data_IF_765687619663
#
_entry.id   IF_765687619663
#
_cell.length_a   1.000
_cell.length_b   1.000
_cell.length_c   1.000
_cell.angle_alpha   90.00
_cell.angle_beta   90.00
_cell.angle_gamma   90.00
#
_symmetry.space_group_name_H-M   'P 1'
#
loop_
_entity.id
_entity.type
_entity.pdbx_description
1 polymer ?
#
# COMPACT_ATOMS: atom_id res chain seq x y z
N UNK A 1 2.39 -17.62 4.20
CA UNK A 1 2.08 -16.24 4.06
C UNK A 1 3.31 -15.65 5.13
N UNK A 2 3.95 -14.78 5.32
CA UNK A 2 4.69 -14.19 5.86
C UNK A 2 4.89 -12.90 6.55
N UNK A 3 5.02 -12.70 7.79
CA UNK A 3 5.03 -11.28 7.34
C UNK A 3 6.95 -10.46 7.33
N UNK A 4 7.07 -9.56 6.95
CA UNK A 4 8.21 -8.87 6.12
C UNK A 4 7.97 -7.84 6.68
N UNK A 5 9.16 -7.24 7.85
CA UNK A 5 8.96 -6.48 8.76
C UNK A 5 10.66 -5.70 9.24
N UNK A 6 10.38 -4.39 9.05
CA UNK A 6 11.39 -3.37 9.62
C UNK A 6 10.90 -2.12 10.31
N UNK A 7 11.46 -2.35 11.27
CA UNK A 7 11.06 -1.60 12.24
C UNK A 7 12.43 -1.08 13.02
N UNK A 8 11.97 0.03 14.19
CA UNK A 8 12.91 1.15 14.80
C UNK A 8 13.55 2.05 13.40
N UNK A 9 13.26 2.42 12.47
CA UNK A 9 14.36 3.43 11.28
C UNK A 9 13.39 4.79 11.77
N UNK A 10 14.85 5.65 12.01
CA UNK A 10 15.33 6.62 12.62
C UNK A 10 15.37 7.78 11.94
N UNK A 11 14.94 8.70 11.93
CA UNK A 11 14.62 9.82 10.58
C UNK A 11 14.71 11.10 11.44
N UNK A 12 15.32 12.47 11.16
CA UNK A 12 15.91 13.65 11.57
C UNK A 12 14.54 14.42 10.46
N UNK A 13 13.73 14.62 10.83
CA UNK A 13 12.96 15.62 9.58
C UNK A 13 12.21 16.16 10.11
N UNK A 14 11.17 17.65 9.55
CA UNK A 14 10.74 18.53 9.77
C UNK A 14 9.07 18.84 9.85
N UNK A 15 8.86 17.54 10.55
CA UNK A 15 7.11 17.40 9.80
C UNK A 15 6.46 18.51 11.64
N UNK A 16 5.58 19.05 11.67
CA UNK A 16 4.87 19.65 12.57
C UNK A 16 3.95 20.50 11.95
N UNK A 17 2.46 20.81 12.81
CA UNK A 17 1.36 21.88 12.45
C UNK A 17 2.21 23.64 12.20
N UNK A 18 3.24 23.31 13.42
CA UNK A 18 3.75 24.65 13.67
C UNK A 18 4.66 24.99 13.18
N UNK A 19 5.00 26.29 12.77
CA UNK A 19 6.28 26.60 11.60
C UNK A 19 7.23 26.53 12.56
N UNK A 20 7.35 26.56 13.95
CA UNK A 20 8.55 26.65 14.42
C UNK A 20 9.23 25.03 14.59
N UNK A 21 8.30 24.10 14.86
CA UNK A 21 8.84 22.50 14.43
C UNK A 21 8.85 22.48 12.65
N UNK A 22 9.02 22.85 11.90
CA UNK A 22 9.55 22.75 10.49
C UNK A 22 10.39 23.55 10.49
N UNK A 23 11.05 24.57 11.18
CA UNK A 23 12.60 24.99 11.24
C UNK A 23 13.60 24.29 11.69
N UNK A 24 12.98 23.95 13.69
CA UNK A 24 13.75 23.24 13.98
C UNK A 24 14.07 22.06 13.67
N UNK A 25 12.55 20.97 13.68
CA UNK A 25 12.31 19.45 13.07
C UNK A 25 12.66 18.70 14.51
N UNK A 26 12.77 17.06 14.30
CA UNK A 26 12.68 16.35 15.08
C UNK A 26 12.73 15.31 14.81
N UNK A 27 13.22 14.25 15.93
CA UNK A 27 13.20 12.86 15.46
C UNK A 27 12.05 11.90 15.54
N UNK A 28 12.23 11.31 14.46
CA UNK A 28 10.88 9.79 13.82
C UNK A 28 11.49 8.78 14.03
N UNK A 29 10.65 8.09 14.41
CA UNK A 29 10.61 6.43 14.23
C UNK A 29 9.48 5.73 13.31
N UNK A 30 10.05 5.40 12.37
CA UNK A 30 9.07 4.76 11.62
C UNK A 30 9.05 2.43 11.58
N UNK A 31 7.62 1.95 11.61
CA UNK A 31 8.07 0.63 11.94
C UNK A 31 6.58 0.69 10.39
N UNK A 32 7.14 -0.66 9.50
CA UNK A 32 6.46 -1.08 8.39
C UNK A 32 6.28 -2.18 8.13
N UNK A 33 5.06 -2.94 8.67
CA UNK A 33 5.04 -4.59 8.18
C UNK A 33 4.36 -4.56 7.34
N UNK A 34 4.31 -5.48 6.16
CA UNK A 34 4.14 -6.16 5.12
C UNK A 34 4.08 -7.43 5.04
N UNK A 35 2.34 -7.83 5.42
CA UNK A 35 2.37 -9.05 5.04
C UNK A 35 2.49 -9.67 3.45
N UNK A 36 2.62 -10.80 3.12
CA UNK A 36 2.64 -11.39 1.91
C UNK A 36 3.31 -13.19 1.74
N UNK A 37 3.09 -13.18 0.19
CA UNK A 37 3.74 -14.50 0.24
C UNK A 37 4.87 -14.60 -0.45
N UNK A 38 4.93 -15.44 0.32
CA UNK A 38 7.16 -15.65 0.08
C UNK A 38 7.29 -17.31 -0.22
N UNK A 39 6.38 -17.96 -0.32
CA UNK A 39 6.56 -19.11 -0.93
C UNK A 39 7.74 -19.51 -1.76
N UNK A 40 7.08 -18.39 -3.11
CA UNK A 40 8.20 -18.82 -4.50
C UNK A 40 9.69 -18.60 -3.94
N UNK A 41 9.84 -17.21 -3.17
CA UNK A 41 11.48 -16.83 -2.66
C UNK A 41 12.07 -17.36 -2.04
N UNK A 42 10.98 -18.44 -0.84
CA UNK A 42 11.63 -19.62 0.45
C UNK A 42 12.47 -20.46 -0.62
N UNK A 43 11.64 -20.92 -1.86
CA UNK A 43 12.27 -22.16 -2.88
C UNK A 43 13.26 -21.60 -3.46
N UNK A 44 13.16 -20.68 -4.19
CA UNK A 44 13.80 -20.31 -5.02
C UNK A 44 15.09 -19.44 -4.48
N UNK A 45 15.52 -18.97 -3.28
CA UNK A 45 16.53 -17.78 -2.58
C UNK A 45 16.77 -16.68 -3.41
N UNK A 46 15.26 -16.50 -3.97
CA UNK A 46 15.58 -15.00 -5.17
C UNK A 46 14.80 -13.78 -4.50
N UNK A 47 15.24 -12.86 -4.41
CA UNK A 47 15.29 -11.20 -3.72
C UNK A 47 13.98 -11.09 -4.70
N UNK A 48 13.83 -11.45 -5.63
CA UNK A 48 13.25 -10.69 -7.07
C UNK A 48 11.58 -10.82 -6.52
N UNK A 49 11.69 -12.08 -6.37
CA UNK A 49 10.27 -12.81 -5.31
C UNK A 49 9.61 -12.66 -4.61
N UNK A 50 10.41 -11.43 -3.79
CA UNK A 50 9.92 -11.32 -2.44
C UNK A 50 9.96 -9.59 -2.16
N UNK A 51 9.29 -9.27 -0.68
CA UNK A 51 9.50 -7.51 -0.81
C UNK A 51 10.82 -7.39 -0.21
N UNK A 52 12.02 -6.67 -0.67
CA UNK A 52 13.25 -6.23 -0.11
C UNK A 52 12.55 -4.80 0.45
N UNK A 53 13.52 -5.19 1.99
CA UNK A 53 13.41 -4.19 3.17
C UNK A 53 14.28 -2.52 2.65
N UNK A 54 15.41 -3.38 1.76
CA UNK A 54 15.93 -2.18 1.52
C UNK A 54 15.18 -0.96 0.96
N UNK A 55 14.44 -1.49 0.10
CA UNK A 55 13.33 -0.59 -0.85
C UNK A 55 12.51 -0.17 0.07
N UNK A 56 12.07 -0.97 1.09
CA UNK A 56 11.46 -0.32 1.88
C UNK A 56 11.80 0.94 2.42
N UNK A 57 12.99 0.96 2.52
CA UNK A 57 13.73 1.77 3.69
C UNK A 57 13.39 3.29 2.50
N UNK A 58 13.93 3.40 2.00
CA UNK A 58 14.35 4.30 0.60
C UNK A 58 12.78 5.14 0.96
N UNK A 59 11.95 4.19 0.47
CA UNK A 59 10.52 4.58 0.64
C UNK A 59 10.40 5.49 1.68
N UNK A 60 10.64 4.91 2.46
CA UNK A 60 10.48 5.59 4.45
C UNK A 60 11.30 6.93 4.23
N UNK A 61 12.21 6.82 3.94
CA UNK A 61 13.50 8.11 3.85
C UNK A 61 12.81 9.18 2.31
N UNK A 62 12.37 8.58 1.77
CA UNK A 62 12.08 9.77 0.67
C UNK A 62 10.68 10.67 1.65
N UNK A 63 9.82 9.30 2.09
CA UNK A 63 8.52 10.13 2.60
C UNK A 63 8.74 11.04 3.72
N UNK A 64 9.69 11.00 4.41
CA UNK A 64 10.42 11.96 5.26
C UNK A 64 11.28 12.86 5.58
N UNK A 65 11.42 12.80 4.39
CA UNK A 65 12.12 13.88 3.79
C UNK A 65 11.26 15.11 3.17
N UNK A 66 9.99 14.74 2.70
CA UNK A 66 9.12 15.83 2.43
C UNK A 66 8.16 16.08 3.77
N UNK A 67 8.67 17.55 4.51
CA UNK A 67 8.33 18.03 5.16
C UNK A 67 6.19 18.13 4.73
N UNK A 68 5.45 17.65 6.26
CA UNK A 68 4.12 17.31 6.35
C UNK A 68 3.96 17.82 7.37
N UNK A 69 2.34 18.72 7.74
CA UNK A 69 1.66 19.14 8.78
C UNK A 69 1.12 18.20 9.62
N UNK A 70 0.98 16.94 9.31
CA UNK A 70 0.65 16.13 10.06
C UNK A 70 1.21 14.28 10.07
N UNK A 71 1.29 13.89 10.98
CA UNK A 71 2.01 12.30 11.24
C UNK A 71 1.31 11.52 9.89
N UNK A 72 -0.04 11.79 10.21
CA UNK A 72 -1.16 10.96 9.57
C UNK A 72 -0.84 11.11 7.86
N UNK A 73 -0.58 12.49 7.49
CA UNK A 73 -0.09 12.55 6.02
C UNK A 73 1.50 11.75 5.96
N UNK A 74 2.23 11.68 6.37
CA UNK A 74 4.06 10.58 6.10
C UNK A 74 2.73 9.74 6.63
N UNK A 75 2.32 8.90 7.26
CA UNK A 75 1.78 7.68 7.40
C UNK A 75 1.35 7.18 5.86
N UNK A 76 0.02 7.90 5.63
CA UNK A 76 -0.11 7.68 4.15
C UNK A 76 0.82 7.81 2.92
N UNK A 77 1.69 8.81 2.57
CA UNK A 77 2.65 8.94 1.81
C UNK A 77 3.13 7.31 1.64
N UNK A 78 4.11 7.00 2.62
CA UNK A 78 4.99 5.63 2.71
C UNK A 78 3.95 4.59 2.18
N UNK A 79 2.54 4.63 3.17
CA UNK A 79 1.82 3.51 2.52
C UNK A 79 1.46 3.34 0.96
N UNK A 80 1.31 4.45 0.43
CA UNK A 80 0.97 4.87 -0.63
C UNK A 80 2.18 4.22 -2.01
N UNK A 81 3.65 4.89 -1.21
CA UNK A 81 4.81 4.58 -2.20
C UNK A 81 4.88 2.77 -1.90
N UNK A 82 4.46 2.37 -0.75
CA UNK A 82 4.86 0.79 -0.58
C UNK A 82 3.50 0.14 -1.65
N UNK A 83 2.51 0.43 -1.39
CA UNK A 83 1.73 0.28 -2.77
C UNK A 83 1.77 0.46 -3.97
N UNK A 84 2.73 1.61 -4.46
CA UNK A 84 2.74 1.75 -5.63
C UNK A 84 3.82 0.80 -6.14
N UNK A 85 5.08 0.83 -5.03
CA UNK A 85 6.37 -0.13 -5.85
C UNK A 85 5.84 -1.47 -5.32
N UNK A 86 4.89 -1.43 -4.83
CA UNK A 86 4.84 -3.52 -4.45
C UNK A 86 3.42 -4.12 -4.83
N UNK A 87 3.37 -4.69 -5.69
CA UNK A 87 1.94 -5.40 -5.76
C UNK A 87 1.58 -6.63 -5.54
N UNK A 88 2.34 -7.28 -4.73
CA UNK A 88 1.86 -8.09 -3.87
C UNK A 88 1.72 -7.91 -2.22
N UNK A 89 1.14 -7.06 -1.50
CA UNK A 89 1.18 -6.18 -0.51
C UNK A 89 -0.45 -7.40 -0.45
N UNK A 90 -0.89 -8.26 0.87
CA UNK A 90 -1.98 -8.87 1.27
C UNK A 90 -2.25 -7.58 2.55
N UNK A 91 -1.58 -7.28 3.07
CA UNK A 91 -1.75 -6.45 4.46
C UNK A 91 -0.66 -5.40 4.33
N UNK A 92 -0.83 -4.57 5.48
CA UNK A 92 0.19 -3.62 5.36
C UNK A 92 0.01 -2.89 6.74
N UNK A 93 0.82 -2.34 8.00
CA UNK A 93 0.73 -1.83 8.71
C UNK A 93 2.06 -0.75 8.71
N UNK A 94 1.48 -0.01 8.72
CA UNK A 94 2.73 1.61 8.77
C UNK A 94 3.04 2.76 9.96
N UNK A 95 3.70 2.52 11.45
CA UNK A 95 3.83 3.27 12.13
C UNK A 95 4.54 4.63 12.21
N UNK A 96 3.86 5.83 12.38
CA UNK A 96 5.31 6.94 12.45
C UNK A 96 5.27 7.38 13.62
N UNK A 97 6.07 7.42 14.51
CA UNK A 97 6.14 7.85 15.85
C UNK A 97 6.93 9.20 15.95
N UNK A 98 6.63 10.36 16.66
CA UNK A 98 6.74 11.27 16.98
C UNK A 98 8.27 11.39 18.37
N UNK A 99 9.44 11.84 18.41
CA UNK A 99 9.92 11.57 19.87
C UNK A 99 9.93 12.79 20.68
N UNK A 100 9.55 12.68 21.91
CA UNK A 100 9.69 13.73 22.53
C UNK A 100 9.21 14.97 22.04
N UNK A 101 7.85 14.80 21.52
CA UNK A 101 6.86 16.11 21.07
C UNK A 101 7.13 17.36 21.96
N UNK A 102 7.01 19.02 21.47
CA UNK A 102 6.59 19.90 22.21
C UNK A 102 5.59 20.19 23.05
N UNK A 103 5.18 18.84 24.12
CA UNK A 103 4.32 19.06 24.68
C UNK A 103 3.80 20.55 25.66
N UNK A 104 4.97 20.72 26.53
CA UNK A 104 5.20 21.67 27.57
C UNK A 104 5.23 20.06 29.01
N UNK A 105 5.29 18.69 28.05
CA UNK A 105 5.98 18.53 29.29
C UNK A 105 6.52 16.68 28.99
N UNK A 106 6.84 16.14 29.59
CA UNK A 106 7.81 14.99 29.32
C UNK A 106 6.99 13.68 28.81
N UNK A 107 6.89 13.22 27.45
CA UNK A 107 6.37 11.96 26.97
C UNK A 107 7.41 11.44 26.21
N UNK A 108 7.47 10.05 26.31
CA UNK A 108 8.50 9.42 24.97
C UNK A 108 8.14 9.21 23.82
N UNK A 109 6.76 9.59 23.38
CA UNK A 109 6.46 10.03 21.67
C UNK A 109 5.14 9.88 21.48
N UNK A 110 4.46 10.89 20.37
CA UNK A 110 3.15 10.55 20.14
C UNK A 110 3.30 9.46 18.56
N UNK A 111 2.47 9.42 18.08
CA UNK A 111 2.26 8.52 17.31
C UNK A 111 0.69 8.13 16.34
N UNK A 112 1.21 8.02 14.97
CA UNK A 112 -0.08 7.33 14.31
C UNK A 112 -0.27 5.91 13.29
N UNK A 113 -1.03 5.27 13.63
CA UNK A 113 -0.60 4.10 12.90
C UNK A 113 -1.49 3.72 11.50
N UNK A 114 -1.13 3.20 10.27
CA UNK A 114 -2.39 2.85 9.51
C UNK A 114 -2.16 1.68 8.60
N UNK A 115 -3.11 0.99 9.03
CA UNK A 115 -3.23 -0.80 8.48
C UNK A 115 -4.19 -0.27 6.78
N UNK A 116 -3.79 -1.57 6.27
CA UNK A 116 -4.01 -1.99 4.96
C UNK A 116 -4.05 -3.32 4.98
N UNK A 117 -5.91 -3.78 4.36
CA UNK A 117 -6.26 -4.94 3.98
C UNK A 117 -6.54 -4.60 2.37
N UNK A 118 -5.67 -5.72 1.83
CA UNK A 118 -6.02 -5.69 0.19
C UNK A 118 -6.59 -7.32 -0.48
N UNK A 119 -6.94 -8.00 0.98
CA UNK A 119 -7.54 -8.99 -0.03
C UNK A 119 -9.07 -9.06 0.16
N UNK A 120 -9.87 -9.19 -1.23
CA UNK A 120 -10.38 -9.49 -1.22
C UNK A 120 -11.24 -10.52 -2.17
N UNK A 121 -12.56 -10.67 -2.59
CA UNK A 121 -13.11 -11.61 -3.16
C UNK A 121 -13.64 -11.18 -4.81
N UNK A 122 -13.10 -11.96 -6.03
CA UNK A 122 -13.72 -11.32 -7.16
C UNK A 122 -15.33 -11.84 -6.97
N UNK A 123 -15.79 -10.39 -7.72
CA UNK A 123 -17.18 -9.96 -8.07
C UNK A 123 -17.86 -11.44 -8.89
N UNK A 124 -17.35 -12.21 -9.61
CA UNK A 124 -17.39 -13.32 -11.11
C UNK A 124 -17.58 -14.62 -9.97
N UNK A 125 -16.74 -14.92 -9.41
CA UNK A 125 -16.22 -16.00 -9.38
C UNK A 125 -16.28 -16.11 -7.91
N UNK A 126 -15.43 -15.05 -6.92
CA UNK A 126 -15.37 -15.48 -5.40
C UNK A 126 -13.88 -15.74 -4.96
N UNK A 127 -12.93 -15.94 -5.80
CA UNK A 127 -11.82 -16.19 -5.37
C UNK A 127 -11.39 -15.04 -4.92
N UNK A 128 -10.21 -15.41 -4.20
CA UNK A 128 -9.35 -14.07 -3.75
C UNK A 128 -8.46 -13.49 -4.62
N UNK A 129 -8.64 -11.98 -4.18
CA UNK A 129 -7.39 -11.63 -5.58
C UNK A 129 -6.97 -9.92 -4.39
N UNK A 130 -6.33 -9.62 -4.68
CA UNK A 130 -6.03 -8.64 -4.37
C UNK A 130 -6.09 -7.00 -4.89
N UNK A 131 -6.61 -6.29 -4.47
CA UNK A 131 -7.27 -4.90 -4.22
C UNK A 131 -7.22 -3.70 -4.15
N UNK A 132 -6.18 -2.58 -4.33
CA UNK A 132 -6.40 -1.25 -3.54
C UNK A 132 -6.63 -0.33 -4.00
N UNK A 133 -7.76 -0.59 -4.42
CA UNK A 133 -9.14 0.26 -4.67
C UNK A 133 -8.04 1.94 -5.39
N UNK A 134 -7.36 1.86 -5.89
CA UNK A 134 -6.68 3.19 -6.55
C UNK A 134 -6.20 2.90 -7.34
N UNK A 135 -5.32 4.00 -7.91
CA UNK A 135 -4.42 3.94 -9.31
C UNK A 135 -3.61 3.31 -9.29
N UNK A 136 -2.76 2.31 -8.15
CA UNK A 136 -1.58 1.62 -7.86
C UNK A 136 -2.16 0.27 -7.91
N UNK A 137 -3.36 -0.43 -7.88
CA UNK A 137 -4.03 -1.87 -8.09
C UNK A 137 -3.38 -2.56 -9.51
N UNK A 138 -2.64 -3.89 -9.69
CA UNK A 138 -2.39 -4.18 -10.62
C UNK A 138 -3.34 -4.43 -11.88
N UNK A 139 -5.03 -4.17 -11.80
CA UNK A 139 -5.86 -4.73 -12.77
C UNK A 139 -5.44 -3.17 -13.76
N UNK A 140 -4.56 -2.31 -13.20
CA UNK A 140 -4.51 -0.83 -13.72
C UNK A 140 -3.71 -1.34 -15.11
N UNK A 141 -2.75 -2.47 -14.90
CA UNK A 141 -1.79 -2.97 -16.16
C UNK A 141 -2.58 -3.77 -17.44
N UNK A 142 -3.68 -4.26 -16.95
CA UNK A 142 -4.33 -5.14 -17.67
C UNK A 142 -4.98 -4.82 -18.68
N UNK A 143 -4.81 -4.88 -20.10
CA UNK A 143 -5.43 -4.09 -21.79
C UNK A 143 -6.40 -5.24 -21.86
N UNK A 144 -7.78 -4.62 -21.53
CA UNK A 144 -8.97 -4.47 -21.36
C UNK A 144 -9.64 -3.34 -22.38
N UNK A 145 -10.43 -3.45 -23.28
CA UNK A 145 -11.08 -2.47 -24.13
C UNK A 145 -11.92 -1.33 -23.41
N UNK A 146 -12.14 -0.43 -23.27
CA UNK A 146 -12.64 0.55 -22.88
C UNK A 146 -13.85 0.23 -22.33
N UNK A 147 -15.36 0.31 -23.52
CA UNK A 147 -16.64 -0.24 -23.64
C UNK A 147 -16.60 -1.33 -22.69
N UNK A 148 -15.45 -2.55 -22.94
CA UNK A 148 -15.91 -4.00 -21.33
C UNK A 148 -15.76 -3.65 -20.36
N UNK A 149 -14.73 -2.53 -19.77
CA UNK A 149 -14.68 -1.77 -18.58
C UNK A 149 -15.82 -1.24 -18.46
N UNK A 150 -16.54 -0.06 -19.00
CA UNK A 150 -17.28 0.12 -18.98
C UNK A 150 -18.60 -0.85 -18.38
N UNK A 151 -18.68 -1.61 -18.98
CA UNK A 151 -19.97 -2.59 -19.53
C UNK A 151 -19.89 -3.60 -17.85
N UNK A 152 -18.49 -3.52 -17.25
CA UNK A 152 -17.76 -4.50 -16.26
C UNK A 152 -18.42 -3.85 -15.20
N UNK A 153 -17.97 -2.39 -15.43
CA UNK A 153 -17.93 -2.07 -13.81
C UNK A 153 -19.66 -1.38 -13.96
N UNK A 154 -20.67 -1.75 -14.08
CA UNK A 154 -21.84 -1.73 -14.27
C UNK A 154 -22.94 -2.55 -14.14
N UNK A 155 -22.20 -3.82 -14.36
CA UNK A 155 -22.63 -4.95 -14.39
C UNK A 155 -22.10 -5.81 -12.73
N UNK A 156 -20.51 -5.39 -12.46
CA UNK A 156 -20.59 -6.03 -11.24
C UNK A 156 -20.20 -5.06 -10.18
N UNK A 157 -21.21 -3.66 -10.30
CA UNK A 157 -21.38 -2.83 -9.64
C UNK A 157 -20.13 -1.92 -8.60
N UNK A 158 -18.89 -2.08 -9.54
CA UNK A 158 -17.93 -1.50 -9.84
C UNK A 158 -17.05 -2.04 -8.28
N UNK A 159 -17.42 -3.45 -8.48
CA UNK A 159 -16.19 -4.84 -7.29
C UNK A 159 -14.90 -5.07 -8.24
N UNK A 160 -13.83 -5.03 -7.57
CA UNK A 160 -12.95 -6.05 -8.32
C UNK A 160 -13.04 -7.48 -9.14
N UNK A 161 -12.45 -7.83 -9.90
CA UNK A 161 -12.79 -8.77 -10.77
C UNK A 161 -11.08 -9.87 -10.75
N UNK A 162 -10.40 -11.42 -10.29
CA UNK A 162 -9.68 -11.32 -10.43
C UNK A 162 -8.74 -11.54 -12.10
N UNK A 163 -7.88 -12.02 -11.98
CA UNK A 163 -6.83 -11.80 -13.51
C UNK A 163 -7.29 -12.89 -14.08
N UNK A 164 -7.79 -13.97 -13.92
CA UNK A 164 -8.39 -15.25 -15.03
C UNK A 164 -10.07 -14.47 -14.89
N UNK A 165 -10.59 -14.12 -14.31
CA UNK A 165 -11.92 -13.29 -14.68
C UNK A 165 -11.95 -12.26 -15.65
N UNK A 166 -10.94 -11.09 -15.41
CA UNK A 166 -11.01 -9.93 -16.57
C UNK A 166 -10.27 -10.74 -17.71
N UNK A 167 -8.95 -11.38 -17.76
CA UNK A 167 -8.20 -12.07 -18.79
C UNK A 167 -9.48 -12.82 -20.17
N UNK A 168 -10.54 -13.59 -18.94
CA UNK A 168 -11.56 -13.94 -19.73
C UNK A 168 -12.37 -13.13 -21.02
N UNK A 169 -12.99 -11.72 -20.57
CA UNK A 169 -13.43 -10.73 -20.87
C UNK A 169 -12.67 -9.97 -21.90
N UNK A 170 -11.22 -10.04 -21.91
CA UNK A 170 -10.24 -9.35 -22.48
C UNK A 170 -9.99 -9.71 -24.15
N UNK A 171 -10.05 -11.10 -24.12
CA UNK A 171 -9.90 -11.70 -25.24
C UNK A 171 -11.48 -12.19 -26.52
N UNK A 172 -12.56 -11.71 -25.63
CA UNK A 172 -13.87 -11.59 -26.31
C UNK A 172 -14.33 -10.42 -26.63
N UNK A 173 -14.40 -9.89 -28.37
CA UNK A 173 -14.57 -8.95 -29.03
C UNK A 173 -16.19 -9.17 -28.88
N UNK A 174 -17.02 -10.17 -28.64
CA UNK A 174 -18.18 -10.68 -28.41
C UNK A 174 -18.44 -11.82 -27.23
N UNK A 175 -19.51 -10.91 -26.03
CA UNK A 175 -20.16 -12.14 -25.07
C UNK A 175 -19.94 -11.48 -23.80
N UNK A 176 -20.66 -10.78 -22.82
CA UNK A 176 -20.68 -11.30 -21.98
C UNK A 176 -22.36 -12.11 -22.53
N UNK A 177 -22.79 -13.02 -21.52
CA UNK A 177 -24.84 -13.68 -21.84
C UNK A 177 -25.40 -12.32 -21.45
N UNK A 178 -26.60 -12.04 -22.22
CA UNK A 178 -27.47 -11.44 -21.86
C UNK A 178 -28.34 -12.08 -21.03
N UNK A 179 -28.33 -10.62 -20.10
CA UNK A 179 -28.84 -10.94 -18.87
C UNK A 179 -30.35 -11.66 -18.56
N UNK A 180 -30.06 -12.77 -17.70
CA UNK A 180 -31.81 -13.43 -17.60
C UNK A 180 -32.41 -12.56 -16.58
#
# INVERSE_FOLDING_TARGET
>A
MAIIALEGMRFYAYHGFYEEEQIIGNDYVVDVHITTVVEQAAVTDDLYNTINYETVYLICEAAMRKSSKLLEAVAEHIALGLKHQFKSIKEMTVKVKKLNPPLGGRVESAWVEVDGNFSKRCARCSRPLLCYNDNTCWCMDTKVYKKTLEQLKTHYGGNCLCKECLAYFAGNEAGLPEQV
#
